data_IF_386806723073
#
_entry.id   IF_386806723073
#
_cell.length_a   1.000
_cell.length_b   1.000
_cell.length_c   1.000
_cell.angle_alpha   90.00
_cell.angle_beta   90.00
_cell.angle_gamma   90.00
#
_symmetry.space_group_name_H-M   'P 1'
#
loop_
_entity.id
_entity.type
_entity.pdbx_description
1 polymer ?
#
# COMPACT_ATOMS: atom_id res chain seq x y z
N UNK A 1 2.29 -10.90 -6.63
CA UNK A 1 0.75 -10.65 -7.55
C UNK A 1 0.72 -11.44 -8.84
N UNK A 2 -0.60 -11.80 -9.19
CA UNK A 2 -1.45 -11.93 -10.05
C UNK A 2 -1.90 -10.90 -11.29
N UNK A 3 -1.97 -10.83 -12.48
CA UNK A 3 -3.23 -9.35 -12.90
C UNK A 3 -3.60 -10.71 -14.11
N UNK A 4 -4.78 -9.79 -14.57
CA UNK A 4 -5.50 -9.82 -15.59
C UNK A 4 -5.71 -8.76 -16.35
N UNK A 5 -5.98 -8.63 -17.37
CA UNK A 5 -5.82 -7.63 -17.99
C UNK A 5 -6.76 -8.04 -20.05
N UNK A 6 -7.51 -7.05 -19.91
CA UNK A 6 -8.47 -7.08 -21.06
C UNK A 6 -8.94 -5.43 -21.36
N UNK A 7 -8.55 -5.38 -22.96
CA UNK A 7 -8.67 -4.53 -23.74
C UNK A 7 -8.00 -3.20 -22.73
N UNK A 8 -6.76 -3.25 -22.47
CA UNK A 8 -5.21 -2.15 -21.84
C UNK A 8 -6.45 -2.07 -20.60
N UNK A 9 -7.22 -2.60 -19.99
CA UNK A 9 -7.28 -2.26 -18.47
C UNK A 9 -7.24 -3.49 -17.38
N UNK A 10 -6.77 -3.65 -16.25
CA UNK A 10 -6.76 -4.40 -15.42
C UNK A 10 -8.35 -4.94 -15.11
N UNK A 11 -8.81 -5.90 -14.91
CA UNK A 11 -9.96 -6.52 -14.96
C UNK A 11 -10.38 -7.11 -13.45
N UNK A 12 -9.25 -7.72 -12.90
CA UNK A 12 -8.85 -8.70 -11.50
C UNK A 12 -7.24 -8.84 -11.58
N UNK A 13 -6.99 -8.81 -10.06
CA UNK A 13 -5.67 -8.81 -9.79
C UNK A 13 -4.90 -9.30 -8.19
N UNK A 14 -4.13 -9.83 -7.53
CA UNK A 14 -4.19 -9.82 -5.93
C UNK A 14 -2.26 -9.60 -5.82
N UNK A 15 -2.23 -8.51 -5.19
CA UNK A 15 -1.23 -8.00 -4.49
C UNK A 15 -1.04 -8.58 -3.10
N UNK A 16 0.02 -9.38 -2.98
CA UNK A 16 0.02 -9.82 -1.66
C UNK A 16 1.63 -9.09 -0.97
N UNK A 17 1.57 -8.21 -0.06
CA UNK A 17 2.70 -7.53 0.70
C UNK A 17 2.86 -8.12 1.86
N UNK A 18 4.18 -8.40 1.92
CA UNK A 18 4.87 -8.88 3.23
C UNK A 18 4.93 -7.77 4.19
N UNK A 19 4.82 -7.76 4.91
CA UNK A 19 4.46 -6.47 6.18
C UNK A 19 6.12 -7.19 7.05
N UNK A 20 6.62 -8.17 6.77
CA UNK A 20 7.88 -8.09 7.87
C UNK A 20 8.96 -7.48 6.90
N UNK A 21 8.88 -6.79 5.85
CA UNK A 21 9.51 -6.27 4.72
C UNK A 21 9.43 -4.21 4.86
N UNK A 22 8.69 -4.50 5.68
CA UNK A 22 8.88 -2.85 6.33
C UNK A 22 10.21 -2.34 6.58
N UNK A 23 10.54 -1.30 6.03
CA UNK A 23 11.51 -0.75 6.12
C UNK A 23 11.12 0.80 6.19
N UNK A 24 12.00 1.73 6.95
CA UNK A 24 11.60 3.72 6.94
C UNK A 24 13.08 4.01 6.43
N UNK A 25 12.76 4.28 5.45
CA UNK A 25 14.22 4.78 3.92
C UNK A 25 14.41 6.28 5.39
N UNK A 26 13.52 7.44 5.55
CA UNK A 26 14.32 8.67 5.69
C UNK A 26 15.05 8.58 7.38
N UNK A 27 15.23 7.12 7.89
CA UNK A 27 15.85 6.69 9.10
C UNK A 27 16.91 5.87 8.45
N UNK A 28 17.59 5.31 7.25
CA UNK A 28 18.76 4.55 6.72
C UNK A 28 19.72 4.87 7.86
N UNK A 29 20.18 6.28 7.45
CA UNK A 29 21.53 6.62 8.17
C UNK A 29 21.60 6.55 9.72
N UNK A 30 20.33 6.71 10.06
CA UNK A 30 20.08 6.58 11.91
C UNK A 30 19.76 5.28 11.98
N UNK A 31 20.22 4.11 11.94
CA UNK A 31 19.94 2.44 12.15
C UNK A 31 19.11 2.14 13.43
N UNK A 32 19.51 2.86 14.85
CA UNK A 32 18.93 2.60 15.95
C UNK A 32 17.86 3.51 15.69
N UNK A 33 17.63 4.56 15.31
CA UNK A 33 16.05 4.68 15.23
C UNK A 33 14.89 4.71 14.17
N UNK A 34 15.57 4.07 12.98
CA UNK A 34 14.66 3.20 12.04
C UNK A 34 14.80 2.07 12.72
N UNK A 35 15.50 0.74 13.30
CA UNK A 35 14.97 -0.28 14.08
C UNK A 35 14.34 0.09 14.68
N UNK A 36 13.91 1.11 15.76
CA UNK A 36 12.94 1.19 16.86
C UNK A 36 11.74 1.99 16.24
N UNK A 37 11.70 2.47 15.24
CA UNK A 37 10.44 2.80 14.43
C UNK A 37 9.55 1.51 13.97
N UNK A 38 10.93 1.07 13.17
CA UNK A 38 10.59 -0.11 12.03
C UNK A 38 9.95 -0.95 13.50
N UNK A 39 10.40 -1.56 14.43
CA UNK A 39 10.13 -2.06 15.21
C UNK A 39 8.76 -2.06 15.84
N UNK A 40 8.32 -0.63 16.04
CA UNK A 40 6.89 0.07 16.56
C UNK A 40 5.72 -0.03 15.37
N UNK A 41 5.84 0.00 14.58
CA UNK A 41 5.34 -0.01 13.20
C UNK A 41 4.93 -1.77 13.00
N UNK A 42 5.63 -2.79 13.57
CA UNK A 42 5.88 -4.08 13.32
C UNK A 42 4.57 -4.46 14.40
N UNK A 43 4.83 -3.94 15.67
CA UNK A 43 3.80 -4.20 16.93
C UNK A 43 2.12 -4.02 16.89
N UNK A 44 1.38 -4.81 17.43
CA UNK A 44 0.09 -4.81 17.83
C UNK A 44 -0.70 -3.42 17.80
N UNK A 45 0.48 -2.45 18.37
CA UNK A 45 -0.38 -1.22 17.90
C UNK A 45 -0.55 -0.42 16.79
N UNK A 46 0.55 -1.05 15.36
CA UNK A 46 0.23 -0.94 14.26
C UNK A 46 -0.31 -2.14 13.37
N UNK A 47 0.29 -2.65 12.38
CA UNK A 47 0.22 -3.66 11.66
C UNK A 47 0.13 -5.17 12.46
N UNK A 48 0.53 -5.20 13.71
CA UNK A 48 0.64 -6.31 14.36
C UNK A 48 1.59 -7.59 12.99
N UNK A 49 2.75 -7.70 12.92
CA UNK A 49 2.98 -8.13 11.73
C UNK A 49 3.23 -9.76 12.71
N UNK A 50 3.42 -10.14 13.66
CA UNK A 50 3.38 -11.23 14.45
C UNK A 50 1.78 -12.22 14.17
N UNK A 51 0.97 -11.08 14.11
CA UNK A 51 -0.26 -12.39 13.93
C UNK A 51 -0.94 -12.37 12.33
N UNK A 52 -0.40 -10.87 11.98
CA UNK A 52 -0.93 -10.76 10.16
C UNK A 52 0.14 -10.29 9.56
N UNK A 53 0.96 -11.22 9.16
CA UNK A 53 2.24 -10.87 8.39
C UNK A 53 2.13 -10.05 7.18
N UNK A 54 1.10 -10.16 6.80
CA UNK A 54 0.60 -10.23 5.08
C UNK A 54 -0.87 -9.64 5.11
N UNK A 55 -0.33 -7.89 4.28
CA UNK A 55 -1.18 -7.48 3.94
C UNK A 55 -2.13 -7.79 2.22
N UNK A 56 -3.39 -7.73 1.62
CA UNK A 56 -3.79 -8.19 0.64
C UNK A 56 -4.43 -7.15 0.03
N UNK A 57 -4.25 -6.67 -1.64
CA UNK A 57 -4.89 -5.78 -2.33
C UNK A 57 -5.80 -6.58 -3.28
N UNK A 58 -7.10 -6.75 -3.05
CA UNK A 58 -7.55 -7.56 -4.03
C UNK A 58 -8.11 -6.52 -5.01
N UNK A 59 -7.80 -6.53 -6.52
CA UNK A 59 -7.84 -5.70 -7.58
C UNK A 59 -9.63 -6.19 -7.93
N UNK A 60 -10.65 -5.46 -8.34
CA UNK A 60 -11.99 -5.67 -8.50
C UNK A 60 -11.85 -4.84 -10.38
N UNK A 61 -11.21 -4.01 -10.60
CA UNK A 61 -11.02 -3.40 -11.94
C UNK A 61 -10.17 -2.32 -11.51
N UNK A 62 -10.45 -1.56 -13.00
CA UNK A 62 -9.51 -0.25 -13.26
C UNK A 62 -10.19 0.84 -14.36
N UNK A 63 -9.87 1.66 -14.10
CA UNK A 63 -9.98 2.88 -15.00
C UNK A 63 -8.84 3.41 -15.44
N UNK A 64 -9.38 4.18 -17.13
CA UNK A 64 -8.21 5.06 -17.86
C UNK A 64 -8.04 6.40 -16.76
N UNK A 65 -6.79 7.24 -16.56
CA UNK A 65 -6.30 8.21 -15.97
C UNK A 65 -6.82 7.81 -14.60
N UNK A 66 -6.12 9.26 -13.66
CA UNK A 66 -5.91 9.10 -12.63
C UNK A 66 -5.23 10.47 -12.22
N UNK A 67 -5.16 10.93 -11.08
CA UNK A 67 -4.70 12.02 -10.02
C UNK A 67 -3.29 11.82 -10.47
N UNK A 68 -2.13 12.76 -10.35
CA UNK A 68 -0.52 12.65 -10.36
C UNK A 68 -0.07 12.41 -11.37
N UNK A 69 -0.70 12.39 -12.62
CA UNK A 69 -0.47 11.62 -13.52
C UNK A 69 -0.12 10.42 -13.95
N UNK A 70 -1.21 9.33 -13.37
CA UNK A 70 -1.45 8.16 -13.71
C UNK A 70 -1.91 8.12 -14.80
N UNK A 71 -1.37 6.56 -15.11
CA UNK A 71 -2.18 6.00 -16.55
C UNK A 71 -3.56 5.22 -16.40
N UNK A 72 -3.66 5.13 -15.09
CA UNK A 72 -4.70 4.40 -14.65
C UNK A 72 -5.15 4.56 -13.21
N UNK A 73 -6.63 4.34 -13.10
CA UNK A 73 -6.42 3.72 -11.19
C UNK A 73 -7.38 2.29 -11.12
N UNK A 74 -6.42 2.15 -10.12
CA UNK A 74 -7.30 0.35 -9.72
C UNK A 74 -8.45 0.93 -8.61
N UNK A 75 -9.47 -0.16 -9.17
CA UNK A 75 -10.61 -0.19 -7.69
C UNK A 75 -10.15 -1.70 -7.02
N UNK A 76 -10.48 -2.02 -5.87
CA UNK A 76 -9.75 -3.09 -4.90
C UNK A 76 -10.27 -2.78 -3.68
N UNK A 77 -10.51 -3.87 -2.81
CA UNK A 77 -9.95 -4.17 -1.66
C UNK A 77 -8.87 -4.57 -0.80
N UNK A 78 -8.40 -3.49 0.09
CA UNK A 78 -7.30 -3.59 1.28
C UNK A 78 -7.82 -4.29 1.79
N UNK A 79 -7.19 -5.13 2.35
CA UNK A 79 -7.33 -5.67 3.86
C UNK A 79 -5.81 -5.90 4.48
N UNK A 80 -6.23 -5.01 5.37
CA UNK A 80 -5.06 -4.84 6.68
C UNK A 80 -5.47 -5.47 8.06
N UNK A 81 -4.93 -6.12 8.63
CA UNK A 81 -5.12 -6.90 10.07
C UNK A 81 -6.57 -7.21 10.06
N UNK A 82 -7.14 -8.11 9.08
CA UNK A 82 -8.26 -8.63 9.05
C UNK A 82 -9.87 -7.61 8.67
N UNK A 83 -9.42 -6.57 8.60
CA UNK A 83 -9.93 -5.21 8.53
C UNK A 83 -9.93 -4.91 6.80
N UNK A 84 -11.46 -5.14 5.91
CA UNK A 84 -11.35 -4.79 4.55
C UNK A 84 -11.65 -3.64 4.44
N UNK A 85 -11.32 -2.94 3.21
CA UNK A 85 -11.60 -1.51 3.04
C UNK A 85 -11.50 -1.40 1.16
N UNK A 86 -12.61 -0.58 1.22
CA UNK A 86 -12.44 -0.47 -0.51
C UNK A 86 -12.22 0.62 -1.00
N UNK A 87 -10.97 0.37 -1.63
CA UNK A 87 -9.78 2.08 -2.11
C UNK A 87 -10.03 1.85 -3.31
N UNK A 88 -8.99 3.20 -3.80
CA UNK A 88 -8.78 3.48 -5.17
C UNK A 88 -7.62 3.95 -5.06
N UNK A 89 -6.34 3.15 -5.96
CA UNK A 89 -5.68 3.72 -6.36
C UNK A 89 -4.66 4.05 -7.53
N UNK A 90 -4.27 5.37 -7.85
CA UNK A 90 -3.54 6.12 -8.77
C UNK A 90 -2.19 5.27 -8.89
N UNK A 91 -2.23 4.38 -10.29
CA UNK A 91 -1.32 4.20 -10.56
C UNK A 91 -0.49 4.08 -12.05
N UNK A 92 0.50 4.37 -12.42
CA UNK A 92 1.15 4.33 -13.45
C UNK A 92 1.70 2.59 -13.72
N UNK A 93 1.04 2.47 -15.01
CA UNK A 93 1.27 1.17 -15.55
C UNK A 93 2.45 1.65 -16.71
N UNK A 94 3.62 1.23 -17.02
CA UNK A 94 4.39 0.89 -18.34
C UNK A 94 4.33 -0.15 -19.00
N UNK A 95 4.87 -0.86 -20.42
CA UNK A 95 5.07 -1.74 -21.11
C UNK A 95 6.82 -1.63 -20.66
N UNK A 96 6.97 -2.73 -20.61
CA UNK A 96 8.39 -3.31 -20.80
C UNK A 96 9.03 -4.31 -21.17
N UNK A 97 8.80 -4.81 -22.88
CA UNK A 97 8.57 -5.69 -23.49
C UNK A 97 7.85 -6.67 -23.15
N UNK A 98 8.24 -7.69 -22.36
CA UNK A 98 7.04 -8.44 -22.02
C UNK A 98 7.02 -8.31 -20.59
N UNK A 99 7.28 -7.76 -19.87
CA UNK A 99 7.29 -7.38 -18.38
C UNK A 99 5.86 -5.38 -18.63
N UNK A 100 4.98 -5.94 -17.16
CA UNK A 100 4.46 -4.78 -17.14
C UNK A 100 5.41 -3.90 -15.96
N UNK A 101 5.75 -2.94 -15.88
CA UNK A 101 6.24 -2.02 -14.66
C UNK A 101 4.69 -1.05 -14.14
N UNK A 102 4.30 -1.26 -13.05
CA UNK A 102 3.47 -0.47 -12.10
C UNK A 102 3.65 -0.10 -10.97
N UNK A 103 3.98 1.07 -10.86
CA UNK A 103 4.59 2.14 -9.93
C UNK A 103 3.09 2.87 -9.15
N UNK A 104 3.18 3.02 -8.33
CA UNK A 104 2.12 3.65 -7.72
C UNK A 104 2.79 4.89 -5.99
N UNK A 105 2.01 5.76 -5.89
CA UNK A 105 2.21 6.62 -4.79
C UNK A 105 1.12 7.05 -4.13
N UNK A 106 0.32 7.33 -3.75
CA UNK A 106 -0.66 7.45 -2.63
C UNK A 106 -0.89 7.57 -0.87
N UNK A 107 -1.73 8.25 -0.62
CA UNK A 107 -1.94 8.54 0.88
C UNK A 107 -2.83 7.60 1.32
N UNK A 108 -2.73 7.04 2.13
CA UNK A 108 -4.17 6.24 3.04
C UNK A 108 -4.05 6.80 4.39
N UNK A 109 -5.11 6.88 5.02
CA UNK A 109 -5.91 6.77 6.23
C UNK A 109 -5.27 5.40 7.48
N UNK A 110 -4.98 5.09 8.11
CA UNK A 110 -4.32 4.45 8.66
C UNK A 110 -5.70 3.99 10.16
N UNK A 111 -6.22 5.07 10.59
CA UNK A 111 -7.36 4.82 11.44
C UNK A 111 -8.51 3.99 10.96
N UNK A 112 -8.42 3.61 9.54
CA UNK A 112 -9.83 3.04 8.33
C UNK A 112 -9.54 1.37 8.64
N UNK A 113 -8.04 1.14 9.53
CA UNK A 113 -7.33 -0.23 9.52
C UNK A 113 -7.28 -0.24 11.21
N UNK A 114 -8.20 0.33 12.34
CA UNK A 114 -8.02 0.59 13.47
C UNK A 114 -6.69 0.20 14.20
N UNK A 115 -5.62 1.76 13.32
CA UNK A 115 -4.23 2.30 13.93
C UNK A 115 -4.31 3.00 14.59
N UNK A 116 -5.15 3.04 15.49
CA UNK A 116 -5.40 4.22 16.50
C UNK A 116 -4.25 5.20 17.71
N UNK A 117 -3.21 4.60 17.12
CA UNK A 117 -1.68 4.73 18.36
C UNK A 117 -1.76 6.51 18.08
N UNK A 118 -1.69 7.26 18.78
CA UNK A 118 -1.44 8.50 19.17
C UNK A 118 -2.26 9.77 17.87
N UNK A 119 -3.36 9.10 17.32
CA UNK A 119 -4.65 9.61 16.12
C UNK A 119 -5.35 10.75 16.70
N UNK A 120 -5.35 11.45 16.85
CA UNK A 120 -6.17 13.35 16.69
C UNK A 120 -5.35 13.85 17.72
N UNK A 121 -5.02 15.32 16.69
CA UNK A 121 -4.56 16.23 17.73
C UNK A 121 -5.49 16.76 18.90
N UNK A 122 -6.39 16.59 18.55
CA UNK A 122 -7.34 16.94 20.39
C UNK A 122 -6.93 16.44 21.54
N UNK A 123 -6.58 15.45 21.09
CA UNK A 123 -5.91 13.77 21.98
C UNK A 123 -4.64 13.94 22.39
N UNK A 124 -4.05 14.39 21.57
CA UNK A 124 -2.23 13.96 21.72
C UNK A 124 -1.58 15.77 21.48
N UNK A 125 -2.17 16.58 21.43
CA UNK A 125 -1.61 17.79 21.08
C UNK A 125 -0.39 17.37 19.62
N UNK A 126 0.93 18.02 21.01
CA UNK A 126 1.96 18.05 20.24
C UNK A 126 2.67 16.75 19.37
N UNK A 127 1.66 15.55 20.69
CA UNK A 127 2.59 14.36 20.13
C UNK A 127 1.83 13.41 19.12
N UNK A 128 0.82 14.19 18.69
CA UNK A 128 -0.17 13.46 17.54
C UNK A 128 0.69 12.67 16.12
N UNK A 129 0.28 11.63 16.13
CA UNK A 129 1.17 11.55 14.66
C UNK A 129 -0.21 11.43 13.90
N UNK A 130 0.10 11.39 12.25
CA UNK A 130 -0.65 11.92 11.17
C UNK A 130 -1.19 10.56 11.32
N UNK A 131 -2.60 10.72 10.30
CA UNK A 131 -3.44 9.70 10.30
C UNK A 131 -3.27 9.44 9.33
N UNK A 132 -2.92 10.47 8.01
CA UNK A 132 -3.10 10.27 6.52
C UNK A 132 -0.95 9.58 6.45
N UNK A 133 -1.14 8.91 6.28
CA UNK A 133 1.07 8.78 5.57
C UNK A 133 1.24 8.14 3.91
N UNK A 134 1.53 8.81 3.35
CA UNK A 134 2.23 8.19 1.66
C UNK A 134 2.69 6.49 1.95
N UNK A 135 1.77 5.97 0.80
CA UNK A 135 2.21 4.62 0.11
C UNK A 135 3.11 4.78 -0.86
N UNK A 136 4.17 4.11 -1.27
CA UNK A 136 4.55 3.73 -2.37
C UNK A 136 4.96 2.52 -2.93
N UNK A 137 4.67 2.44 -4.38
CA UNK A 137 5.52 0.45 -4.86
C UNK A 137 5.58 0.80 -6.01
N UNK A 138 6.52 -0.34 -6.45
CA UNK A 138 7.17 -0.61 -7.30
C UNK A 138 6.56 -1.97 -7.84
N UNK A 139 6.12 -2.60 -8.49
CA UNK A 139 6.18 -3.92 -9.35
C UNK A 139 6.39 -4.36 -10.52
N UNK A 140 6.94 -5.06 -10.83
CA UNK A 140 7.04 -5.66 -11.87
C UNK A 140 6.45 -6.85 -12.25
N UNK A 141 5.56 -7.59 -13.16
CA UNK A 141 4.82 -8.44 -13.34
C UNK A 141 5.04 -8.42 -14.83
N UNK A 142 4.89 -10.32 -15.09
CA UNK A 142 5.06 -10.62 -16.52
C UNK A 142 3.65 -10.61 -17.22
N UNK A 143 3.62 -9.62 -18.37
CA UNK A 143 2.65 -9.94 -19.62
C UNK A 143 1.59 -11.39 -19.26
N UNK A 144 0.83 -11.91 -18.71
CA UNK A 144 -0.24 -13.08 -18.86
C UNK A 144 -0.58 -13.09 -20.18
N UNK A 145 -0.25 -13.03 -21.45
CA UNK A 145 -0.72 -13.41 -22.44
C UNK A 145 -2.10 -14.25 -22.54
N UNK A 146 -3.79 -13.41 -22.40
CA UNK A 146 -4.76 -13.90 -23.24
C UNK A 146 -4.73 -15.12 -24.48
#
# INVERSE_FOLDING_TARGET
GEFKMENGLVTSGTIQIDLNTIYVEDLKDNPKSQGKLTGHLKSADFFNVEVSPTAEFVITGSTKGGENGATHTLKGTLTIKKITKEISIPVKISEDGNNLKTTAEFELDRTNWDMMFHSGLEKWGDKAIDDEFEVSFNLISKKSAS
#
